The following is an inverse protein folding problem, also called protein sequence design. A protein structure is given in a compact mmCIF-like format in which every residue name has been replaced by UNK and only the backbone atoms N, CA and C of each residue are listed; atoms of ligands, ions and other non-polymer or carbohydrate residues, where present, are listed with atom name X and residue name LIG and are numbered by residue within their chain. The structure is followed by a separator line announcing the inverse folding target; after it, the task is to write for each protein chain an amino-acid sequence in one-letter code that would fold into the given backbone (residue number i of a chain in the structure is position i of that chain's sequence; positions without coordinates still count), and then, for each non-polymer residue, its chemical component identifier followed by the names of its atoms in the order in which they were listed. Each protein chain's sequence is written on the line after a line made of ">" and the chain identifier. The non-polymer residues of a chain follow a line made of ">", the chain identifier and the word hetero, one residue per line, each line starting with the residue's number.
data_IF_285119561779
#
_entry.id   IF_285119561779
#
_cell.length_a   1.000
_cell.length_b   1.000
_cell.length_c   1.000
_cell.angle_alpha   90.00
_cell.angle_beta   90.00
_cell.angle_gamma   90.00
#
_symmetry.space_group_name_H-M   'P 1'
#
loop_
_entity.id
_entity.type
_entity.pdbx_description
1 polymer ?
#
# COMPACT_ATOMS: atom_id res chain seq x y z
N UNK A 1 21.95 -5.42 -32.64
CA UNK A 1 22.05 -3.94 -31.46
C UNK A 1 21.05 -2.90 -31.70
N UNK A 2 19.51 -3.07 -30.76
CA UNK A 2 18.52 -1.76 -31.25
C UNK A 2 18.86 -0.52 -30.90
N UNK A 3 18.91 0.41 -30.82
CA UNK A 3 18.79 1.40 -30.23
C UNK A 3 17.69 2.22 -30.11
N UNK A 4 17.08 2.56 -29.23
CA UNK A 4 15.68 3.28 -28.86
C UNK A 4 16.27 4.38 -27.93
N UNK A 5 15.06 5.47 -28.13
CA UNK A 5 14.80 6.69 -27.40
C UNK A 5 14.57 6.05 -26.23
N UNK A 6 14.47 6.72 -24.99
CA UNK A 6 14.11 6.54 -23.90
C UNK A 6 12.54 6.59 -24.00
N UNK A 7 11.49 7.49 -24.62
CA UNK A 7 10.69 7.42 -24.74
C UNK A 7 9.63 6.06 -25.62
N UNK A 8 10.55 5.42 -27.15
CA UNK A 8 10.53 4.74 -27.60
C UNK A 8 10.77 3.12 -26.90
N UNK A 9 11.57 3.34 -26.27
CA UNK A 9 11.69 1.93 -25.40
C UNK A 9 11.15 1.62 -24.27
N UNK A 10 10.23 2.73 -23.49
CA UNK A 10 9.41 2.82 -22.63
C UNK A 10 8.06 2.48 -23.09
N UNK A 11 7.60 3.00 -24.42
CA UNK A 11 6.33 2.32 -24.87
C UNK A 11 6.77 0.83 -25.44
N UNK A 12 7.87 0.21 -25.97
CA UNK A 12 7.56 -0.88 -25.85
C UNK A 12 7.94 -1.85 -24.78
N UNK A 13 8.26 -1.60 -23.82
CA UNK A 13 8.28 -2.24 -22.22
C UNK A 13 7.20 -2.05 -22.00
N UNK A 14 5.78 -1.35 -22.09
CA UNK A 14 4.85 -1.25 -21.74
C UNK A 14 4.40 -0.11 -20.19
N UNK A 15 5.81 0.69 -20.08
CA UNK A 15 6.15 1.46 -19.31
C UNK A 15 5.99 3.40 -19.03
N UNK A 16 5.81 3.58 -18.13
CA UNK A 16 6.15 5.06 -18.03
C UNK A 16 7.66 5.63 -18.19
N UNK A 17 8.05 6.88 -18.89
CA UNK A 17 8.99 7.27 -18.68
C UNK A 17 10.05 7.18 -17.68
N UNK A 18 8.75 7.73 -16.11
CA UNK A 18 9.34 8.12 -14.98
C UNK A 18 10.14 6.34 -14.71
N UNK A 19 9.18 5.22 -14.80
CA UNK A 19 9.35 3.58 -14.38
C UNK A 19 10.65 3.71 -15.04
N UNK A 20 10.89 4.04 -15.94
CA UNK A 20 11.96 3.91 -16.82
C UNK A 20 13.50 4.66 -15.96
N UNK A 21 13.46 5.95 -15.87
CA UNK A 21 14.46 6.50 -15.01
C UNK A 21 14.96 5.73 -13.77
N UNK A 22 13.94 5.75 -13.18
CA UNK A 22 13.68 5.20 -11.85
C UNK A 22 14.51 3.56 -11.63
N UNK A 23 14.55 3.10 -12.60
CA UNK A 23 14.89 1.73 -13.10
C UNK A 23 16.69 2.21 -13.54
N UNK A 24 16.95 3.28 -14.58
CA UNK A 24 18.12 3.30 -14.99
C UNK A 24 19.16 4.14 -13.32
N UNK A 25 18.54 4.43 -12.54
CA UNK A 25 18.73 4.64 -11.22
C UNK A 25 19.29 3.51 -9.88
N UNK A 26 19.23 2.11 -10.70
CA UNK A 26 19.40 1.29 -9.69
C UNK A 26 20.40 0.34 -10.28
N UNK A 27 21.47 -0.02 -9.23
CA UNK A 27 22.48 -0.41 -9.95
C UNK A 27 22.41 -1.59 -10.56
N UNK A 28 23.53 -2.02 -11.22
CA UNK A 28 23.60 -2.84 -12.39
C UNK A 28 21.98 -3.20 -13.67
N UNK A 29 21.47 -1.89 -13.35
CA UNK A 29 20.84 -1.66 -15.12
C UNK A 29 21.44 -1.52 -16.32
N UNK A 30 21.34 -1.97 -17.36
CA UNK A 30 22.18 -1.41 -18.56
C UNK A 30 22.30 -0.61 -18.94
N UNK A 31 23.72 0.40 -18.88
CA UNK A 31 23.94 1.68 -19.28
C UNK A 31 23.59 1.72 -20.43
N UNK A 32 23.25 3.40 -20.98
CA UNK A 32 22.91 3.84 -22.59
C UNK A 32 24.06 3.74 -23.20
N UNK A 33 24.08 3.28 -24.80
CA UNK A 33 24.87 3.35 -25.53
C UNK A 33 24.92 4.12 -26.23
N UNK A 34 25.42 5.34 -26.54
CA UNK A 34 25.38 6.72 -27.33
C UNK A 34 23.94 7.72 -27.07
N UNK A 35 24.03 7.25 -25.59
CA UNK A 35 23.06 8.01 -25.22
C UNK A 35 21.38 7.46 -25.31
N UNK A 36 21.55 6.23 -26.01
CA UNK A 36 20.13 5.70 -26.01
C UNK A 36 20.29 4.32 -25.83
N UNK A 37 18.84 3.95 -25.37
CA UNK A 37 18.76 2.48 -24.59
C UNK A 37 18.95 1.54 -25.72
N UNK A 38 20.50 0.48 -25.36
CA UNK A 38 20.33 -1.17 -26.14
C UNK A 38 19.35 -1.73 -25.57
N UNK A 39 17.98 -2.00 -26.79
CA UNK A 39 16.80 -3.20 -26.47
C UNK A 39 17.42 -4.23 -25.81
N UNK A 40 18.17 -4.40 -26.74
CA UNK A 40 18.82 -6.52 -26.28
C UNK A 40 19.40 -6.35 -25.00
N UNK A 41 19.98 -5.65 -25.00
CA UNK A 41 20.39 -5.77 -23.40
C UNK A 41 19.36 -5.48 -22.40
N UNK A 42 18.62 -3.99 -22.46
CA UNK A 42 17.70 -3.88 -21.62
C UNK A 42 16.43 -5.13 -20.66
N UNK A 43 16.20 -5.97 -22.21
CA UNK A 43 15.24 -7.14 -22.49
C UNK A 43 15.89 -8.12 -21.57
N UNK A 44 16.85 -8.47 -21.83
CA UNK A 44 17.92 -9.23 -21.55
C UNK A 44 17.88 -9.46 -19.99
N UNK A 45 18.36 -8.21 -19.49
CA UNK A 45 18.32 -7.97 -18.01
C UNK A 45 16.98 -7.94 -17.44
N UNK A 46 15.42 -7.59 -17.97
CA UNK A 46 14.21 -8.23 -17.48
C UNK A 46 13.86 -9.68 -17.77
N UNK A 47 14.49 -10.31 -18.73
CA UNK A 47 13.67 -11.29 -18.84
C UNK A 47 14.21 -12.26 -17.47
N UNK A 48 15.65 -11.91 -16.79
CA UNK A 48 15.48 -12.72 -15.80
C UNK A 48 14.95 -12.34 -14.62
N UNK A 49 13.99 -10.91 -14.80
CA UNK A 49 13.03 -10.90 -13.35
C UNK A 49 11.55 -11.19 -14.08
N UNK A 50 11.75 -11.67 -15.12
CA UNK A 50 10.05 -11.89 -16.06
C UNK A 50 9.99 -13.51 -16.56
N UNK A 51 9.67 -14.37 -15.45
CA UNK A 51 10.08 -16.15 -15.53
C UNK A 51 8.51 -16.42 -16.63
N UNK A 52 8.69 -17.20 -17.39
CA UNK A 52 8.15 -17.73 -18.65
C UNK A 52 6.64 -18.60 -17.95
N UNK A 53 7.04 -19.08 -17.07
CA UNK A 53 6.64 -19.78 -15.79
C UNK A 53 5.77 -18.61 -14.63
N UNK A 54 6.15 -17.09 -14.68
CA UNK A 54 5.30 -16.43 -14.29
C UNK A 54 3.58 -15.83 -14.57
N UNK A 55 2.77 -16.15 -14.11
CA UNK A 55 1.47 -15.80 -13.88
C UNK A 55 1.09 -14.45 -14.37
N UNK A 56 2.15 -13.82 -14.14
CA UNK A 56 1.95 -12.18 -14.57
C UNK A 56 1.48 -12.33 -15.73
N UNK A 57 2.19 -13.07 -17.15
CA UNK A 57 1.47 -13.15 -17.81
C UNK A 57 0.25 -12.64 -18.48
N UNK A 58 -0.56 -13.88 -17.75
CA UNK A 58 -1.74 -14.19 -18.09
C UNK A 58 -2.90 -13.06 -17.61
N UNK A 59 -2.32 -12.27 -16.27
CA UNK A 59 -3.31 -11.34 -15.54
C UNK A 59 -3.58 -10.08 -16.47
N UNK A 60 -3.00 -10.03 -17.99
CA UNK A 60 -3.30 -8.73 -18.88
C UNK A 60 -4.83 -8.25 -19.36
N UNK A 61 -5.32 -9.81 -19.22
CA UNK A 61 -6.75 -9.90 -19.13
C UNK A 61 -7.98 -10.06 -18.17
N UNK A 62 -7.84 -8.77 -18.05
CA UNK A 62 -8.53 -8.12 -16.27
C UNK A 62 -10.20 -8.29 -17.12
N UNK A 63 -11.08 -8.85 -15.61
CA UNK A 63 -12.22 -9.41 -15.63
C UNK A 63 -12.71 -8.37 -14.54
N UNK A 64 -13.67 -7.99 -14.72
CA UNK A 64 -14.85 -6.79 -14.02
C UNK A 64 -14.87 -7.22 -12.44
N UNK A 65 -14.98 -6.17 -11.79
CA UNK A 65 -15.13 -6.52 -10.34
C UNK A 65 -16.57 -6.72 -9.92
N UNK A 66 -16.88 -7.83 -9.23
CA UNK A 66 -18.02 -8.45 -9.05
C UNK A 66 -18.00 -7.90 -7.13
N UNK A 67 -18.65 -7.00 -6.63
CA UNK A 67 -19.29 -6.96 -5.39
C UNK A 67 -19.60 -8.33 -4.84
N UNK A 68 -18.92 -8.63 -3.62
CA UNK A 68 -19.72 -10.14 -2.08
C UNK A 68 -18.99 -9.58 -1.36
N UNK A 69 -20.04 -8.31 -0.46
CA UNK A 69 -20.42 -8.93 1.29
C UNK A 69 -19.59 -9.47 1.81
N UNK A 70 -19.40 -8.44 3.01
CA UNK A 70 -19.51 -9.01 4.43
C UNK A 70 -20.43 -7.96 5.09
N UNK A 71 -21.05 -8.68 5.49
CA UNK A 71 -22.81 -8.46 6.66
C UNK A 71 -22.01 -7.79 8.03
N UNK A 72 -21.92 -6.70 8.34
CA UNK A 72 -21.79 -6.42 10.02
C UNK A 72 -22.10 -5.07 10.27
N UNK A 73 -23.23 -4.96 11.08
CA UNK A 73 -23.71 -3.49 11.28
C UNK A 73 -23.16 -2.94 12.00
N UNK A 74 -23.01 -1.61 11.53
CA UNK A 74 -22.61 -0.32 11.94
C UNK A 74 -20.68 0.10 11.27
N UNK A 75 -20.65 -0.45 10.44
CA UNK A 75 -19.26 -0.26 9.29
C UNK A 75 -18.87 1.03 8.64
N UNK A 76 -20.39 1.34 8.46
CA UNK A 76 -19.94 2.28 6.75
C UNK A 76 -19.22 3.95 7.15
N UNK A 77 -18.79 4.11 6.37
CA UNK A 77 -17.34 4.60 6.75
C UNK A 77 -17.74 6.07 6.32
N UNK A 78 -17.72 7.37 7.44
CA UNK A 78 -19.18 8.49 7.29
C UNK A 78 -17.67 9.47 7.04
N UNK A 79 -17.98 10.68 6.99
CA UNK A 79 -16.59 11.98 7.26
C UNK A 79 -16.80 12.59 8.07
N UNK A 80 -16.04 12.67 9.17
CA UNK A 80 -15.95 13.13 10.48
C UNK A 80 -14.53 13.92 10.85
N UNK A 81 -14.61 15.22 11.54
CA UNK A 81 -13.45 15.94 11.54
C UNK A 81 -12.62 15.77 12.99
N UNK A 82 -11.21 16.04 12.62
CA UNK A 82 -10.01 15.14 12.95
C UNK A 82 -10.32 15.52 14.68
N UNK A 83 -10.73 16.64 15.06
CA UNK A 83 -11.75 17.43 16.31
C UNK A 83 -12.23 16.49 16.97
N UNK A 84 -13.51 15.51 16.31
CA UNK A 84 -14.11 15.11 16.63
C UNK A 84 -14.15 13.31 17.14
N UNK A 85 -12.93 13.25 16.03
CA UNK A 85 -11.84 11.83 16.03
C UNK A 85 -11.34 11.63 17.54
N UNK A 86 -10.36 12.64 17.33
CA UNK A 86 -9.37 12.80 18.38
C UNK A 86 -10.60 12.76 20.00
N UNK A 87 -11.88 13.32 19.93
CA UNK A 87 -12.64 13.28 20.99
C UNK A 87 -12.89 11.27 21.28
N UNK A 88 -13.45 11.17 20.16
CA UNK A 88 -14.36 10.15 20.22
C UNK A 88 -12.86 8.44 20.31
N UNK A 89 -11.90 8.61 20.52
CA UNK A 89 -10.71 7.85 20.30
C UNK A 89 -9.96 8.15 21.61
N UNK A 90 -9.98 9.36 22.34
CA UNK A 90 -9.84 9.52 23.97
C UNK A 90 -11.00 8.82 25.04
N UNK A 91 -12.36 9.04 23.96
CA UNK A 91 -13.51 8.60 25.09
C UNK A 91 -13.43 6.81 25.31
N UNK A 92 -12.59 6.48 24.34
CA UNK A 92 -12.75 4.52 24.18
C UNK A 92 -11.25 4.33 24.19
N UNK A 93 -10.48 4.70 24.90
CA UNK A 93 -8.81 4.75 24.71
C UNK A 93 -8.74 2.67 25.11
N UNK A 94 -9.50 2.83 26.29
CA UNK A 94 -9.45 1.68 26.97
C UNK A 94 -9.96 0.26 26.51
N UNK A 95 -10.50 0.74 25.38
CA UNK A 95 -11.56 -0.43 24.66
C UNK A 95 -10.13 -0.86 23.81
N UNK A 96 -9.35 -0.88 23.44
CA UNK A 96 -8.50 -1.41 22.65
C UNK A 96 -7.11 -2.07 23.67
N UNK A 97 -7.48 -1.67 25.08
CA UNK A 97 -6.09 -2.08 26.29
C UNK A 97 -6.29 -3.91 26.48
N UNK A 98 -5.17 -4.86 25.93
CA UNK A 98 -4.91 -6.10 26.25
C UNK A 98 -5.96 -6.80 24.64
N UNK A 99 -5.78 -6.08 24.03
CA UNK A 99 -6.24 -6.70 22.56
C UNK A 99 -4.50 -7.19 22.13
N UNK A 100 -5.02 -8.32 21.58
CA UNK A 100 -3.66 -8.92 20.50
C UNK A 100 -3.29 -8.17 19.47
N UNK A 101 -1.94 -7.76 19.77
CA UNK A 101 -1.25 -6.55 19.17
C UNK A 101 -1.60 -6.65 17.56
N UNK A 102 -2.20 -8.05 16.66
CA UNK A 102 -2.44 -8.45 15.45
C UNK A 102 -3.99 -7.48 15.45
N UNK A 103 -4.35 -8.22 16.06
CA UNK A 103 -6.31 -7.74 15.98
C UNK A 103 -6.67 -5.92 15.68
N UNK A 104 -5.53 -5.55 16.82
CA UNK A 104 -5.35 -4.16 16.73
C UNK A 104 -5.20 -3.32 15.14
N UNK A 105 -4.16 -3.84 14.80
CA UNK A 105 -3.49 -3.88 13.36
C UNK A 105 -4.86 -3.83 12.40
N UNK A 106 -5.24 -4.89 12.89
CA UNK A 106 -6.52 -5.64 11.76
C UNK A 106 -7.51 -3.76 11.61
N UNK A 107 -7.84 -3.97 13.07
CA UNK A 107 -8.76 -3.23 13.26
C UNK A 107 -8.34 -1.18 13.18
N UNK A 108 -7.43 -1.24 13.17
CA UNK A 108 -6.97 -0.22 12.93
C UNK A 108 -6.76 0.60 11.54
N UNK A 109 -6.55 -0.89 10.89
CA UNK A 109 -6.14 -0.49 9.17
C UNK A 109 -7.77 -0.04 8.53
N UNK A 110 -9.14 -1.21 9.07
CA UNK A 110 -10.20 -1.36 8.76
C UNK A 110 -11.26 -0.08 9.23
N UNK A 111 -10.46 0.97 10.60
CA UNK A 111 -11.03 2.45 10.87
C UNK A 111 -10.63 3.61 9.84
N UNK A 112 -9.84 3.18 8.82
CA UNK A 112 -9.34 4.27 8.31
C UNK A 112 -9.79 3.58 6.56
N UNK A 113 -9.90 2.78 6.43
CA UNK A 113 -10.96 2.31 5.08
C UNK A 113 -9.67 2.06 4.50
N UNK A 114 -8.76 1.24 5.22
CA UNK A 114 -7.39 0.69 4.41
C UNK A 114 -7.11 -1.19 4.82
N UNK A 115 -6.78 -1.86 3.90
CA UNK A 115 -6.94 -3.32 4.26
C UNK A 115 -5.39 -3.41 4.46
N UNK A 116 -5.56 -4.60 5.31
CA UNK A 116 -4.39 -5.06 5.76
C UNK A 116 -3.87 -6.39 5.23
N UNK A 117 -2.38 -6.20 4.46
CA UNK A 117 -2.12 -7.68 3.90
C UNK A 117 -0.98 -8.55 4.64
N UNK A 118 -1.25 -9.79 4.35
CA UNK A 118 -0.27 -10.57 4.87
C UNK A 118 -0.07 -11.84 3.66
N UNK A 119 1.15 -12.14 3.62
CA UNK A 119 1.37 -13.14 2.74
C UNK A 119 3.03 -13.62 2.82
N UNK A 120 3.21 -15.19 2.23
CA UNK A 120 4.79 -15.50 1.95
C UNK A 120 5.30 -14.43 1.26
N UNK A 121 5.07 -13.63 -0.06
CA UNK A 121 5.76 -12.49 -0.54
C UNK A 121 5.66 -10.86 -0.09
N UNK A 122 5.15 -11.07 1.32
CA UNK A 122 5.38 -9.61 2.16
C UNK A 122 7.22 -9.99 2.38
N UNK A 123 7.92 -8.74 2.75
CA UNK A 123 9.18 -8.69 3.14
C UNK A 123 9.06 -9.56 4.43
N UNK A 124 10.14 -9.82 4.36
CA UNK A 124 10.70 -11.04 6.14
C UNK A 124 10.15 -10.61 7.18
N UNK A 125 9.84 -11.36 7.87
CA UNK A 125 9.40 -10.83 9.40
C UNK A 125 10.71 -9.73 9.72
N UNK A 126 11.50 -9.16 9.44
CA UNK A 126 12.54 -8.69 9.60
C UNK A 126 12.47 -7.12 9.63
N UNK A 127 11.19 -6.99 8.32
CA UNK A 127 10.46 -5.40 8.10
C UNK A 127 9.37 -5.82 8.67
N UNK A 128 8.54 -6.48 9.66
CA UNK A 128 7.37 -6.16 10.02
C UNK A 128 6.33 -7.33 9.80
N UNK A 129 6.77 -7.57 7.67
CA UNK A 129 5.29 -8.54 7.65
C UNK A 129 4.08 -8.01 7.20
N UNK A 130 3.41 -6.63 7.44
CA UNK A 130 2.78 -6.11 6.83
C UNK A 130 2.63 -4.93 5.74
N UNK A 131 1.60 -4.94 5.23
CA UNK A 131 1.23 -4.12 4.13
C UNK A 131 -0.15 -3.44 4.49
N UNK A 132 0.25 -1.85 4.37
CA UNK A 132 -1.15 -1.58 4.01
C UNK A 132 -1.61 -1.20 2.81
N UNK A 133 -3.05 -1.63 2.50
CA UNK A 133 -3.51 -1.02 0.94
C UNK A 133 -5.11 -0.21 0.74
N UNK A 134 -5.32 0.39 -0.15
CA UNK A 134 -6.63 0.92 -0.61
C UNK A 134 -7.35 0.12 -1.11
N UNK A 135 -7.23 -0.87 -1.44
CA UNK A 135 -7.67 -1.97 -2.29
C UNK A 135 -7.79 -3.41 -1.61
N UNK A 136 -8.75 -3.67 -1.34
CA UNK A 136 -8.84 -5.39 -0.90
C UNK A 136 -7.70 -6.49 -2.01
N UNK A 137 -6.76 -6.61 -0.66
CA UNK A 137 -5.68 -7.61 -1.16
C UNK A 137 -5.70 -8.32 -1.28
N UNK A 138 -5.80 -9.98 -2.44
CA UNK A 138 -5.69 -11.00 -2.53
C UNK A 138 -5.36 -12.09 -1.11
N UNK A 139 -6.01 -13.15 -0.76
CA UNK A 139 -5.26 -13.65 0.36
C UNK A 139 -4.42 -14.84 0.17
N UNK A 140 -3.91 -14.58 -1.24
CA UNK A 140 -2.63 -15.29 -1.85
C UNK A 140 -1.77 -13.98 -2.53
N UNK A 141 -1.22 -13.40 -2.19
CA UNK A 141 -0.42 -12.63 -3.19
C UNK A 141 0.65 -13.25 -3.61
N UNK A 142 0.73 -14.17 -4.86
CA UNK A 142 2.32 -14.00 -5.72
C UNK A 142 2.81 -13.41 -6.72
N UNK A 143 4.03 -12.11 -6.27
CA UNK A 143 4.84 -12.43 -6.95
C UNK A 143 4.32 -10.28 -7.53
N UNK A 144 3.34 -9.80 -6.60
CA UNK A 144 3.10 -8.96 -6.91
C UNK A 144 3.60 -7.68 -6.14
N UNK A 145 3.88 -6.40 -6.42
CA UNK A 145 4.58 -4.88 -5.68
C UNK A 145 2.95 -4.19 -5.91
N UNK A 146 2.50 -4.18 -5.37
CA UNK A 146 1.13 -3.18 -4.99
C UNK A 146 1.89 -1.88 -4.93
N UNK A 147 1.69 -1.28 -6.10
CA UNK A 147 2.45 0.52 -5.87
C UNK A 147 1.19 1.08 -5.24
N UNK A 148 1.35 1.52 -3.61
CA UNK A 148 0.39 1.99 -3.07
C UNK A 148 0.96 1.88 -1.28
N UNK A 149 2.10 1.05 -1.26
CA UNK A 149 2.13 0.82 0.53
C UNK A 149 2.98 0.83 1.03
N UNK A 150 3.36 1.10 1.88
CA UNK A 150 5.35 1.54 2.51
C UNK A 150 5.83 0.49 2.64
N UNK A 151 6.92 0.49 2.93
CA UNK A 151 7.82 -0.74 3.06
C UNK A 151 7.50 -1.58 4.14
N UNK A 152 7.51 -2.75 4.50
CA UNK A 152 6.68 -4.01 4.98
C UNK A 152 6.59 -3.09 7.10
N UNK A 153 5.08 -3.07 7.70
CA UNK A 153 5.28 -2.63 8.59
C UNK A 153 5.28 -3.79 9.82
N UNK A 154 5.88 -3.33 11.09
CA UNK A 154 5.50 -4.18 12.17
C UNK A 154 3.74 -3.81 12.46
N UNK A 155 2.88 -4.63 13.51
CA UNK A 155 1.71 -4.08 13.58
C UNK A 155 1.93 -3.37 14.16
N UNK A 156 2.69 -2.94 14.85
CA UNK A 156 2.79 -1.60 15.91
C UNK A 156 3.14 -0.19 15.04
N UNK A 157 3.65 -0.29 13.94
CA UNK A 157 3.85 0.46 12.83
C UNK A 157 2.56 0.87 11.96
N UNK A 158 1.67 -0.18 11.96
CA UNK A 158 0.44 -0.29 11.31
C UNK A 158 -1.01 0.69 12.05
N UNK A 159 -0.48 0.65 13.10
CA UNK A 159 -1.20 1.55 14.36
C UNK A 159 -1.16 2.77 14.12
N UNK A 160 0.57 3.30 14.69
CA UNK A 160 1.24 4.36 14.08
C UNK A 160 0.44 4.78 12.84
N UNK A 161 0.63 4.46 11.57
CA UNK A 161 0.76 5.04 10.56
C UNK A 161 -0.94 5.30 10.21
N UNK A 162 -1.62 4.27 10.98
CA UNK A 162 -3.55 4.77 10.61
C UNK A 162 -3.81 5.54 11.52
N UNK A 163 -3.27 5.83 12.69
CA UNK A 163 -3.16 6.71 13.46
C UNK A 163 -2.87 8.21 12.71
N UNK A 164 -1.42 8.16 12.46
CA UNK A 164 -0.72 9.29 11.73
C UNK A 164 -1.38 9.90 10.46
N UNK A 165 -1.78 9.17 9.40
CA UNK A 165 -2.26 9.26 8.31
C UNK A 165 -3.78 10.16 8.74
N UNK A 166 -4.64 9.70 9.99
CA UNK A 166 -5.81 10.15 10.12
C UNK A 166 -5.82 11.71 11.11
N UNK A 167 -4.21 11.75 11.68
CA UNK A 167 -4.32 12.84 13.02
C UNK A 167 -3.85 13.83 12.34
N UNK A 168 -2.81 13.53 11.58
CA UNK A 168 -2.12 14.57 10.92
C UNK A 168 -2.70 15.54 10.14
N UNK A 169 -2.62 17.08 10.09
CA UNK A 169 -2.96 18.04 9.71
C UNK A 169 -2.07 18.60 8.80
N UNK A 170 -2.46 19.07 7.80
CA UNK A 170 -1.53 19.88 6.78
C UNK A 170 -1.80 21.69 7.12
N UNK A 171 -1.01 22.16 6.65
CA UNK A 171 -0.27 23.70 6.95
C UNK A 171 -1.79 24.67 7.15
N UNK A 172 -2.40 24.13 6.07
CA UNK A 172 -3.63 25.14 5.98
C UNK A 172 -4.91 24.36 6.79
N UNK A 173 -4.86 23.79 7.34
CA UNK A 173 -5.56 22.52 7.94
C UNK A 173 -5.65 23.27 9.25
N UNK A 174 -7.47 23.13 10.11
CA UNK A 174 -7.96 23.30 11.09
C UNK A 174 -8.52 21.80 11.82
N UNK A 175 -8.33 21.64 13.16
CA UNK A 175 -8.99 20.16 13.48
C UNK A 175 -10.41 20.05 13.03
N UNK A 176 -11.23 21.13 13.37
CA UNK A 176 -12.82 21.34 13.24
C UNK A 176 -13.16 21.47 11.62
N UNK A 177 -12.35 21.49 10.74
CA UNK A 177 -12.64 21.61 9.45
C UNK A 177 -12.21 20.30 8.18
N UNK A 178 -10.63 19.78 8.78
CA UNK A 178 -10.14 19.09 8.26
C UNK A 178 -11.13 17.75 8.41
N UNK A 179 -11.84 17.06 7.09
CA UNK A 179 -12.48 15.89 7.14
C UNK A 179 -11.64 15.14 7.39
N UNK A 180 -11.54 13.79 7.35
CA UNK A 180 -11.52 12.38 7.21
C UNK A 180 -12.32 11.29 7.45
N UNK A 181 -12.34 10.59 5.96
CA UNK A 181 -13.52 9.26 6.06
C UNK A 181 -13.12 8.25 7.18
N UNK A 182 -13.74 7.96 8.04
CA UNK A 182 -13.50 7.00 8.93
C UNK A 182 -14.68 5.90 9.11
N UNK A 183 -14.62 4.75 9.93
CA UNK A 183 -15.61 4.03 10.57
C UNK A 183 -15.51 4.22 11.87
N UNK A 184 -16.67 4.98 12.50
CA UNK A 184 -16.89 5.66 14.22
C UNK A 184 -16.92 4.08 14.63
N UNK A 185 -17.59 3.49 14.32
CA UNK A 185 -17.23 1.72 15.76
C UNK A 185 -16.25 1.63 16.04
N UNK A 186 -14.99 1.96 15.17
CA UNK A 186 -13.39 1.29 15.14
C UNK A 186 -12.54 2.16 15.55
N UNK A 187 -12.82 3.73 15.92
CA UNK A 187 -12.06 4.92 16.47
C UNK A 187 -10.83 4.37 17.15
N UNK A 188 -11.57 3.54 18.16
CA UNK A 188 -10.82 3.20 19.69
C UNK A 188 -9.49 2.32 18.94
N UNK A 189 -9.38 1.72 17.77
CA UNK A 189 -8.08 1.36 18.04
C UNK A 189 -7.07 1.94 17.22
N UNK A 190 -7.37 3.37 16.70
CA UNK A 190 -6.37 4.51 16.69
C UNK A 190 -5.61 5.11 18.02
N UNK A 191 -6.13 4.64 19.30
CA UNK A 191 -5.92 4.97 20.57
C UNK A 191 -4.68 4.77 20.71
N UNK A 192 -3.64 5.68 21.63
CA UNK A 192 -2.16 5.24 22.23
C UNK A 192 -2.30 3.58 22.95
N UNK A 193 -1.12 2.87 22.43
CA UNK A 193 -0.82 1.95 23.00
C UNK A 193 -0.07 2.32 23.83
N UNK A 194 0.08 3.18 25.44
CA UNK A 194 0.70 3.22 26.79
C UNK A 194 1.43 1.92 27.09
N UNK A 195 2.23 1.48 26.69
CA UNK A 195 3.41 0.26 27.13
C UNK A 195 4.32 0.86 27.63
#
# INVERSE_FOLDING_TARGET
>A
MSLMSVSQYAKHAGLSRQALYNWEAKQGFPARVDGKIDQLACDAYLARYRSSSDPRTKNAKSKPISAMVARSVGREPVDMSVSEIKRIVAEHANKATGMVLEEHAQLAAQAVGLFLSKGPNNPPITFGGYRLSIVETPAHEVGQIIAGGAFGLSADDVIFECRDYTLALMSDETEETAMRRITPSLLYALADYNH
#
